data_IF_446696153783
#
_entry.id   IF_446696153783
#
_cell.length_a   1.000
_cell.length_b   1.000
_cell.length_c   1.000
_cell.angle_alpha   90.00
_cell.angle_beta   90.00
_cell.angle_gamma   90.00
#
_symmetry.space_group_name_H-M   'P 1'
#
loop_
_entity.id
_entity.type
_entity.pdbx_description
1 polymer ?
#
# COMPACT_ATOMS: atom_id res chain seq x y z
N UNK A 1 -0.82 0.44 -23.87
CA UNK A 1 -0.11 0.17 -23.02
C UNK A 1 0.11 1.67 -21.90
N UNK A 2 -0.52 1.54 -21.03
CA UNK A 2 -0.25 2.39 -19.25
C UNK A 2 0.93 3.69 -19.43
N UNK A 3 0.88 4.45 -19.78
CA UNK A 3 2.02 5.26 -18.85
C UNK A 3 1.83 5.46 -17.24
N UNK A 4 2.98 5.09 -17.01
CA UNK A 4 3.16 5.56 -15.21
C UNK A 4 3.31 6.67 -15.09
N UNK A 5 3.27 6.95 -13.67
CA UNK A 5 3.59 8.58 -13.53
C UNK A 5 4.97 8.61 -13.10
N UNK A 6 6.06 7.50 -13.46
CA UNK A 6 7.35 7.40 -13.44
C UNK A 6 7.72 7.67 -14.65
N UNK A 7 7.21 7.20 -15.68
CA UNK A 7 7.62 7.44 -17.57
C UNK A 7 7.10 8.99 -17.49
N UNK A 8 5.93 9.57 -17.26
CA UNK A 8 5.78 10.93 -17.23
C UNK A 8 6.85 11.79 -16.89
N UNK A 9 6.86 11.67 -15.49
CA UNK A 9 8.11 12.10 -14.73
C UNK A 9 9.46 12.27 -14.85
N UNK A 10 9.69 11.20 -15.79
CA UNK A 10 11.06 11.28 -16.64
C UNK A 10 11.28 12.03 -17.91
N UNK A 11 10.33 11.76 -18.46
CA UNK A 11 9.67 11.98 -19.94
C UNK A 11 9.46 13.68 -19.76
N UNK A 12 9.15 13.86 -18.86
CA UNK A 12 8.21 15.59 -18.81
C UNK A 12 9.31 16.53 -18.14
N UNK A 13 10.00 16.25 -17.24
CA UNK A 13 11.17 16.47 -16.30
C UNK A 13 10.65 17.17 -15.10
N UNK A 14 9.26 16.19 -14.46
CA UNK A 14 8.64 17.17 -13.42
C UNK A 14 9.53 17.74 -12.33
N UNK A 15 10.46 16.58 -12.04
CA UNK A 15 11.52 16.90 -10.87
C UNK A 15 12.86 17.59 -10.72
N UNK A 16 12.95 18.50 -12.56
CA UNK A 16 14.11 18.95 -12.42
C UNK A 16 14.30 20.14 -11.56
N UNK A 17 15.33 19.80 -11.38
CA UNK A 17 15.71 21.27 -10.00
C UNK A 17 15.64 20.94 -8.82
N UNK A 18 15.11 19.88 -8.28
CA UNK A 18 15.02 18.92 -7.06
C UNK A 18 16.06 18.43 -7.11
N UNK A 19 16.67 18.25 -5.29
CA UNK A 19 17.14 16.72 -4.53
C UNK A 19 15.99 16.62 -4.14
N UNK A 20 15.83 15.31 -4.36
CA UNK A 20 14.87 14.17 -3.75
C UNK A 20 15.60 13.17 -3.11
N UNK A 21 14.53 12.27 -2.34
CA UNK A 21 14.87 10.90 -1.60
C UNK A 21 13.52 10.40 -2.43
N UNK A 22 14.26 9.18 -2.64
CA UNK A 22 13.01 8.19 -3.58
C UNK A 22 13.06 6.83 -2.27
N UNK A 23 11.01 6.88 -2.56
CA UNK A 23 10.72 5.67 -1.66
C UNK A 23 10.20 4.91 -2.77
N UNK A 24 10.75 3.70 -2.99
CA UNK A 24 10.63 2.68 -3.93
C UNK A 24 11.15 1.16 -3.23
N UNK A 25 10.98 0.49 -4.21
CA UNK A 25 11.64 -1.13 -4.19
C UNK A 25 11.72 -1.64 -5.32
N UNK A 26 11.49 -2.96 -5.82
CA UNK A 26 11.76 -3.63 -6.88
C UNK A 26 10.72 -3.42 -7.88
N UNK A 27 9.70 -2.92 -7.29
CA UNK A 27 8.43 -3.01 -8.49
C UNK A 27 8.73 -1.68 -9.20
N UNK A 28 9.40 -0.46 -8.52
CA UNK A 28 9.64 0.65 -8.90
C UNK A 28 10.17 0.99 -10.31
N UNK A 29 9.38 0.51 -11.13
CA UNK A 29 10.56 0.43 -12.62
C UNK A 29 9.49 0.23 -13.65
N UNK A 30 10.24 1.12 -14.77
CA UNK A 30 9.77 1.46 -16.67
C UNK A 30 9.23 0.18 -16.92
N UNK A 31 8.57 0.23 -18.42
CA UNK A 31 8.30 -0.99 -19.14
C UNK A 31 10.01 -1.62 -19.58
N UNK A 32 10.83 -1.11 -19.64
CA UNK A 32 12.23 -1.32 -19.83
C UNK A 32 12.81 -1.84 -18.84
N UNK A 33 12.50 -2.21 -17.72
CA UNK A 33 12.86 -2.40 -16.34
C UNK A 33 14.25 -2.05 -15.90
N UNK A 34 14.23 -0.62 -16.11
CA UNK A 34 14.61 0.58 -15.26
C UNK A 34 14.38 0.92 -14.59
N UNK A 35 14.81 1.16 -13.33
CA UNK A 35 14.38 1.09 -12.07
C UNK A 35 14.81 3.05 -11.54
N UNK A 36 13.24 3.31 -10.62
CA UNK A 36 13.51 4.37 -10.15
C UNK A 36 14.68 4.74 -9.86
N UNK A 37 15.54 4.69 -9.24
CA UNK A 37 17.00 5.13 -8.47
C UNK A 37 18.13 5.55 -9.60
N UNK A 38 18.23 4.64 -10.47
CA UNK A 38 18.69 4.56 -11.86
C UNK A 38 18.42 5.75 -12.74
N UNK A 39 16.76 5.90 -12.53
CA UNK A 39 16.59 7.03 -13.93
C UNK A 39 16.32 8.17 -13.18
N UNK A 40 16.25 8.37 -12.07
CA UNK A 40 16.37 9.52 -10.90
C UNK A 40 17.83 9.91 -11.05
N UNK A 41 19.02 9.40 -10.94
CA UNK A 41 20.30 9.29 -10.97
C UNK A 41 21.16 9.88 -11.74
N UNK A 42 20.62 9.76 -13.16
CA UNK A 42 20.92 9.87 -14.50
C UNK A 42 20.04 11.16 -15.19
N UNK A 43 19.30 11.47 -14.53
CA UNK A 43 18.13 12.34 -15.47
C UNK A 43 18.50 14.10 -14.77
N UNK A 44 18.99 14.91 -16.18
CA UNK A 44 19.52 15.87 -16.26
C UNK A 44 18.62 16.76 -15.20
N UNK A 45 19.41 17.30 -14.10
CA UNK A 45 19.11 18.88 -13.26
C UNK A 45 18.06 17.89 -12.40
N UNK A 46 17.99 16.85 -12.18
CA UNK A 46 17.12 15.97 -10.68
C UNK A 46 18.90 15.58 -9.99
N UNK A 47 18.66 15.48 -8.28
CA UNK A 47 19.56 14.98 -7.62
C UNK A 47 18.93 14.30 -6.73
N UNK A 48 19.32 12.77 -6.99
CA UNK A 48 18.95 11.50 -6.33
C UNK A 48 19.98 12.02 -4.83
N UNK A 49 19.54 11.46 -3.74
CA UNK A 49 20.35 12.22 -2.37
C UNK A 49 19.73 11.14 -1.65
N UNK A 50 18.84 10.29 -1.53
CA UNK A 50 18.83 9.42 -0.74
C UNK A 50 17.50 8.23 -1.08
N UNK A 51 17.47 6.67 -0.74
CA UNK A 51 16.78 6.06 -0.85
C UNK A 51 16.06 5.43 0.20
N UNK A 52 14.86 5.09 0.24
CA UNK A 52 14.00 4.64 0.87
C UNK A 52 13.38 3.09 0.94
N UNK A 53 13.60 2.51 1.49
CA UNK A 53 12.93 0.54 1.05
C UNK A 53 12.47 0.77 1.86
N UNK A 54 11.09 0.18 2.01
CA UNK A 54 9.67 -0.55 2.39
C UNK A 54 10.05 -1.63 3.19
N UNK A 55 8.85 -2.66 3.14
CA UNK A 55 9.62 -4.25 3.33
C UNK A 55 9.99 -4.91 2.29
N UNK A 56 11.28 -5.58 2.67
CA UNK A 56 11.83 -6.41 1.37
C UNK A 56 13.03 -5.30 0.63
N UNK A 57 13.16 -4.02 1.22
CA UNK A 57 14.21 -2.96 0.40
C UNK A 57 13.92 -2.26 -0.74
N UNK A 58 14.79 -1.83 -1.13
CA UNK A 58 14.91 -0.95 -2.51
C UNK A 58 15.30 -1.72 -3.75
N UNK A 59 16.31 -2.71 -3.42
CA UNK A 59 16.49 -3.78 -4.42
C UNK A 59 16.36 -4.91 -4.59
N UNK A 60 15.40 -5.34 -3.20
CA UNK A 60 14.86 -6.92 -3.07
C UNK A 60 15.88 -7.91 -2.26
N UNK A 61 17.57 -7.10 -2.03
CA UNK A 61 18.56 -7.94 -1.76
C UNK A 61 18.05 -8.54 -0.13
N UNK A 62 17.43 -7.56 0.58
CA UNK A 62 17.28 -8.13 1.65
C UNK A 62 15.76 -8.79 2.06
N UNK A 63 16.60 -10.24 2.78
CA UNK A 63 15.22 -10.83 2.97
C UNK A 63 14.52 -10.92 4.21
N UNK A 64 13.23 -11.09 4.33
CA UNK A 64 12.16 -11.37 5.23
C UNK A 64 12.85 -10.77 6.95
N UNK A 65 12.65 -9.99 7.92
CA UNK A 65 13.18 -9.31 8.73
C UNK A 65 14.40 -9.45 9.33
N UNK A 66 15.60 -8.96 8.53
CA UNK A 66 16.51 -8.39 8.16
C UNK A 66 16.61 -7.22 8.24
N UNK A 67 17.21 -6.21 9.40
CA UNK A 67 17.71 -5.19 9.70
C UNK A 67 18.50 -4.26 8.31
N UNK A 68 18.26 -3.14 7.50
CA UNK A 68 19.31 -2.52 6.90
C UNK A 68 19.60 -1.56 7.44
N UNK A 69 20.94 -1.60 8.38
CA UNK A 69 21.70 -1.16 8.37
C UNK A 69 22.67 -0.40 7.42
N UNK A 70 22.41 1.07 7.33
CA UNK A 70 23.45 2.11 7.04
C UNK A 70 24.04 1.53 5.62
N UNK A 71 23.34 1.20 4.51
CA UNK A 71 23.88 0.67 3.49
C UNK A 71 23.93 1.88 2.42
N UNK A 72 24.64 1.54 1.28
CA UNK A 72 24.88 2.61 0.33
C UNK A 72 24.22 1.99 -1.27
N UNK A 73 23.63 2.44 -1.99
CA UNK A 73 23.01 1.78 -3.38
C UNK A 73 24.58 1.64 -4.23
N UNK A 74 24.51 0.36 -4.44
CA UNK A 74 26.02 0.13 -5.24
C UNK A 74 26.05 0.84 -6.56
N UNK A 75 24.97 1.07 -6.77
CA UNK A 75 25.02 1.69 -8.18
C UNK A 75 24.72 3.20 -8.76
N UNK A 76 24.11 3.61 -7.26
CA UNK A 76 24.28 5.13 -7.51
C UNK A 76 24.84 6.24 -6.40
N UNK A 77 25.72 5.10 -5.64
CA UNK A 77 26.27 5.57 -4.38
C UNK A 77 25.41 6.42 -3.45
N UNK A 78 24.28 6.57 -3.08
CA UNK A 78 23.50 7.49 -2.45
C UNK A 78 23.08 6.15 -0.85
N UNK A 79 23.26 6.64 0.03
CA UNK A 79 22.65 6.29 1.24
C UNK A 79 21.15 5.78 1.14
N UNK A 80 21.35 4.59 1.86
CA UNK A 80 19.45 3.70 1.71
C UNK A 80 19.16 3.11 3.49
N UNK A 81 18.30 3.92 3.59
CA UNK A 81 16.99 3.69 5.00
C UNK A 81 16.17 2.98 4.73
N UNK A 82 15.94 1.67 5.88
CA UNK A 82 15.08 1.14 6.13
C UNK A 82 13.68 1.86 6.45
N UNK A 83 12.77 1.47 5.74
CA UNK A 83 10.92 2.15 6.44
C UNK A 83 10.35 0.86 7.13
N UNK A 84 11.11 -0.30 7.82
CA UNK A 84 11.07 -1.32 7.98
C UNK A 84 11.76 -1.85 9.10
N UNK A 85 11.30 -2.13 10.27
CA UNK A 85 12.02 -2.94 11.55
C UNK A 85 11.38 -3.02 12.93
N UNK A 86 12.17 -3.16 13.90
CA UNK A 86 11.40 -3.54 14.86
C UNK A 86 10.34 -2.67 16.15
N UNK A 87 9.79 -1.56 15.62
CA UNK A 87 8.90 -1.32 16.27
C UNK A 87 7.87 0.07 15.08
N UNK A 88 7.29 0.81 15.41
CA UNK A 88 6.24 1.70 15.04
C UNK A 88 7.01 2.55 14.50
N UNK A 89 8.05 3.21 14.48
CA UNK A 89 8.34 4.27 14.53
C UNK A 89 9.49 4.21 13.46
N UNK A 90 10.48 2.56 13.40
CA UNK A 90 10.95 2.09 12.56
C UNK A 90 10.13 2.37 11.03
N UNK A 91 9.01 3.02 10.70
CA UNK A 91 7.88 2.67 9.27
C UNK A 91 8.41 3.92 8.98
N UNK A 92 8.56 5.01 9.28
CA UNK A 92 8.89 6.15 8.69
C UNK A 92 10.05 6.77 8.45
N UNK A 93 11.03 7.84 7.83
CA UNK A 93 11.81 8.35 7.51
C UNK A 93 12.04 8.82 9.00
N UNK A 94 12.90 8.99 9.35
CA UNK A 94 13.90 9.65 10.63
C UNK A 94 14.03 11.16 9.91
N UNK A 95 13.66 12.53 10.71
CA UNK A 95 14.03 13.39 10.18
C UNK A 95 15.09 14.05 9.66
N UNK A 96 16.57 13.16 10.32
CA UNK A 96 18.09 13.48 9.82
C UNK A 96 18.09 12.80 8.59
N UNK A 97 17.11 12.07 8.25
CA UNK A 97 17.41 11.28 6.69
C UNK A 97 16.94 12.25 5.68
N UNK A 98 15.70 13.25 6.02
CA UNK A 98 14.96 14.33 5.26
C UNK A 98 16.08 15.56 4.90
N UNK A 99 16.85 15.62 6.12
CA UNK A 99 17.56 16.80 5.69
C UNK A 99 18.15 17.46 4.62
N UNK A 100 18.24 18.63 4.21
CA UNK A 100 18.80 19.01 2.89
C UNK A 100 17.59 18.47 1.70
N UNK A 101 16.58 17.48 1.51
CA UNK A 101 15.89 17.33 0.38
C UNK A 101 15.06 17.92 0.16
N UNK A 102 14.66 18.33 -0.96
CA UNK A 102 13.51 19.39 -1.59
C UNK A 102 12.47 18.51 -1.83
N UNK A 103 12.34 16.97 -2.00
CA UNK A 103 11.04 16.30 -1.43
C UNK A 103 11.42 14.99 -1.78
N UNK A 104 10.49 14.44 -1.08
CA UNK A 104 10.21 12.65 -1.03
C UNK A 104 9.58 11.93 -2.29
N UNK A 105 9.82 11.55 -3.13
CA UNK A 105 9.39 10.61 -4.54
C UNK A 105 9.21 9.34 -4.31
N UNK A 106 7.48 8.95 -4.25
CA UNK A 106 6.86 7.32 -3.85
C UNK A 106 6.19 7.51 -5.51
N UNK A 107 7.06 5.81 -5.76
CA UNK A 107 7.11 4.99 -6.83
C UNK A 107 7.21 3.51 -5.74
N UNK A 108 5.80 3.18 -5.79
CA UNK A 108 5.53 1.67 -5.51
C UNK A 108 4.41 0.85 -6.00
N UNK A 109 4.61 -0.34 -6.56
CA UNK A 109 3.62 -1.04 -7.10
C UNK A 109 2.61 -2.03 -6.04
N UNK A 110 1.47 -1.22 -5.63
CA UNK A 110 0.78 -2.07 -4.37
C UNK A 110 -0.11 -2.70 -5.26
N UNK A 111 -0.51 -3.80 -4.34
CA UNK A 111 -1.62 -4.68 -4.72
C UNK A 111 -3.27 -4.39 -4.60
N UNK A 112 -3.79 -3.55 -3.94
CA UNK A 112 -5.40 -2.61 -4.39
C UNK A 112 -5.52 -2.90 -2.76
N UNK A 113 -4.86 -3.50 -1.82
CA UNK A 113 -5.58 -3.88 -0.54
C UNK A 113 -4.90 -3.34 0.67
N UNK A 114 -5.74 -2.59 1.68
CA UNK A 114 -5.35 -1.81 2.62
C UNK A 114 -3.99 -2.45 3.62
N UNK A 115 -4.65 -4.17 3.68
CA UNK A 115 -3.45 -4.58 4.78
C UNK A 115 -2.23 -5.05 4.02
N UNK A 116 -2.19 -4.48 2.67
CA UNK A 116 -0.83 -4.47 1.80
C UNK A 116 -0.16 -2.94 2.36
N UNK A 117 0.98 -3.34 3.00
CA UNK A 117 1.73 -1.92 3.74
C UNK A 117 2.23 -0.96 3.01
N UNK A 118 2.06 -1.30 2.14
CA UNK A 118 2.53 0.48 0.88
C UNK A 118 2.42 1.27 1.27
N UNK A 119 1.13 1.29 1.02
CA UNK A 119 0.41 2.72 1.04
C UNK A 119 -0.08 3.55 2.73
N UNK A 120 0.43 2.41 3.85
CA UNK A 120 0.53 2.97 4.95
C UNK A 120 1.67 3.32 4.90
N UNK A 121 2.85 3.22 4.54
CA UNK A 121 4.31 3.44 4.43
C UNK A 121 4.24 5.07 3.52
N UNK A 122 3.33 4.96 2.50
CA UNK A 122 3.08 6.12 1.74
C UNK A 122 2.54 6.88 2.79
N UNK A 123 1.64 7.01 3.15
CA UNK A 123 0.57 7.89 4.28
C UNK A 123 2.08 8.84 5.63
N UNK A 124 2.73 7.38 6.11
CA UNK A 124 3.43 7.90 7.00
C UNK A 124 4.74 8.89 6.31
N UNK A 125 5.14 8.36 5.16
CA UNK A 125 5.93 9.31 4.61
C UNK A 125 5.43 10.85 4.20
N UNK A 126 4.05 10.73 3.95
CA UNK A 126 3.46 11.93 4.00
C UNK A 126 3.80 13.14 4.85
N UNK A 127 3.17 12.38 6.14
CA UNK A 127 3.38 12.67 7.34
C UNK A 127 4.31 13.14 7.56
N UNK A 128 5.50 12.42 7.29
CA UNK A 128 7.15 12.82 7.62
C UNK A 128 7.68 14.12 6.69
N UNK A 129 6.85 14.40 5.62
CA UNK A 129 7.15 15.23 4.50
C UNK A 129 6.70 16.99 5.63
N UNK A 130 5.02 16.34 5.59
CA UNK A 130 4.56 18.18 6.20
C UNK A 130 5.24 18.39 7.39
N UNK A 131 5.71 17.42 8.27
CA UNK A 131 6.62 17.81 9.50
C UNK A 131 7.80 18.94 9.19
N UNK A 132 8.27 17.94 8.06
CA UNK A 132 9.67 18.99 7.73
C UNK A 132 9.94 19.93 6.66
N UNK A 133 8.39 19.85 5.94
CA UNK A 133 8.54 21.43 4.62
C UNK A 133 8.73 20.54 3.25
N UNK A 134 8.34 19.24 3.30
CA UNK A 134 9.01 18.49 2.13
C UNK A 134 7.87 18.78 0.97
N UNK A 135 7.91 18.86 -0.05
CA UNK A 135 7.05 18.32 -1.39
C UNK A 135 7.22 16.71 -1.08
N UNK A 136 5.81 16.15 -1.74
CA UNK A 136 5.76 14.67 -1.70
C UNK A 136 4.94 14.64 -3.15
N UNK A 137 5.59 13.87 -3.80
CA UNK A 137 5.43 13.62 -5.46
C UNK A 137 5.01 11.99 -5.41
N UNK A 138 4.03 11.90 -6.04
CA UNK A 138 3.74 10.55 -6.20
C UNK A 138 3.56 10.53 -7.64
N UNK A 139 4.12 9.08 -7.34
CA UNK A 139 4.68 8.60 -9.06
C UNK A 139 3.48 7.48 -9.18
N UNK A 140 2.02 7.99 -9.76
CA UNK A 140 0.93 6.91 -9.87
C UNK A 140 1.50 5.69 -10.66
N UNK A 141 0.73 4.49 -10.44
CA UNK A 141 0.67 3.21 -10.56
C UNK A 141 -0.99 2.76 -10.69
N UNK A 142 -0.98 1.36 -11.88
CA UNK A 142 -2.39 1.06 -11.51
C UNK A 142 -2.39 0.36 -10.00
N UNK A 143 -3.73 0.15 -9.88
CA UNK A 143 -4.10 -0.58 -9.09
C UNK A 143 -4.79 -1.93 -9.82
N UNK A 144 -3.74 -3.13 -8.96
CA UNK A 144 -3.57 -4.17 -10.23
C UNK A 144 -5.03 -5.06 -10.01
N UNK A 145 -5.89 -4.98 -9.21
CA UNK A 145 -7.01 -5.84 -9.19
C UNK A 145 -8.24 -4.26 -9.53
N UNK A 146 -8.01 -3.56 -10.39
CA UNK A 146 -8.80 -2.74 -10.64
C UNK A 146 -8.80 -1.41 -10.00
N UNK A 147 -10.34 0.13 -10.33
CA UNK A 147 -10.59 0.73 -9.73
C UNK A 147 -11.62 0.85 -9.42
N UNK A 148 -12.18 0.25 -10.02
CA UNK A 148 -14.22 -0.01 -9.76
C UNK A 148 -14.47 -0.48 -8.11
N UNK A 149 -14.06 -1.84 -8.31
CA UNK A 149 -14.88 -2.64 -6.87
C UNK A 149 -14.45 -2.03 -5.28
N UNK A 150 -15.22 -2.16 -4.57
CA UNK A 150 -14.52 -1.96 -3.19
C UNK A 150 -15.08 -2.81 -2.37
N UNK A 151 -14.55 -3.57 -1.52
CA UNK A 151 -14.95 -4.46 -0.36
C UNK A 151 -14.64 -4.76 0.95
N UNK A 152 -15.09 -4.65 1.98
CA UNK A 152 -14.91 -5.32 2.87
C UNK A 152 -15.01 -4.11 3.93
N UNK A 153 -15.23 -4.06 5.42
CA UNK A 153 -15.37 -2.75 6.06
C UNK A 153 -14.04 -1.86 6.48
N UNK A 154 -14.27 -1.10 7.18
CA UNK A 154 -13.42 0.07 6.88
C UNK A 154 -12.31 0.17 8.26
N UNK A 155 -10.97 0.99 8.74
CA UNK A 155 -10.60 0.77 10.67
C UNK A 155 -11.68 1.54 11.13
N UNK A 156 -11.88 1.31 12.12
CA UNK A 156 -12.97 1.53 13.40
C UNK A 156 -11.90 2.49 14.22
N UNK A 157 -12.49 3.37 15.17
CA UNK A 157 -11.39 3.95 16.18
C UNK A 157 -10.82 2.70 17.08
N UNK A 158 -9.75 2.68 17.87
CA UNK A 158 -8.89 1.58 18.58
C UNK A 158 -9.05 0.16 17.92
N UNK A 159 -8.52 0.49 16.63
CA UNK A 159 -8.41 -1.27 15.49
C UNK A 159 -7.29 -0.29 14.52
N UNK A 160 -6.84 0.85 14.74
CA UNK A 160 -5.25 1.12 13.83
C UNK A 160 -4.15 0.22 14.34
N UNK A 161 -3.58 0.27 12.86
CA UNK A 161 -2.25 -0.67 12.84
C UNK A 161 -1.29 -0.43 11.81
N UNK A 162 -0.43 -0.79 11.52
CA UNK A 162 0.14 -0.68 10.34
C UNK A 162 -0.34 -1.35 9.64
N UNK A 163 -1.30 -2.39 9.41
CA UNK A 163 -1.78 -3.03 8.33
C UNK A 163 -3.11 -2.26 8.54
N UNK A 164 -3.75 -1.11 8.96
CA UNK A 164 -4.50 -0.34 8.64
C UNK A 164 -4.50 0.96 9.38
N UNK A 165 -4.39 1.82 8.89
CA UNK A 165 -3.85 2.86 9.70
C UNK A 165 -5.02 4.40 9.59
N UNK A 166 -5.89 3.78 8.48
CA UNK A 166 -7.10 4.78 8.33
C UNK A 166 -8.41 4.24 8.02
N UNK A 167 -9.20 4.66 7.76
CA UNK A 167 -10.70 4.50 7.65
C UNK A 167 -10.86 4.21 6.11
N UNK A 168 -9.97 3.26 5.60
CA UNK A 168 -9.94 2.73 4.14
C UNK A 168 -10.79 1.10 3.95
N UNK A 169 -11.56 1.22 3.14
CA UNK A 169 -12.07 -0.28 2.95
C UNK A 169 -10.92 -1.59 2.60
N UNK A 170 -11.10 -2.58 2.87
CA UNK A 170 -9.97 -3.46 2.89
C UNK A 170 -9.81 -3.81 1.26
N UNK A 171 -10.27 -4.02 0.37
CA UNK A 171 -10.39 -4.15 -1.06
C UNK A 171 -10.75 -2.13 -1.15
N UNK A 172 -9.95 -1.50 -1.55
CA UNK A 172 -10.18 -0.09 -1.96
C UNK A 172 -10.40 0.68 -3.00
N UNK A 173 -9.74 0.14 -3.71
CA UNK A 173 -10.00 -0.10 -5.39
C UNK A 173 -9.15 1.99 -5.53
N UNK A 174 -8.41 2.13 -5.06
CA UNK A 174 -7.86 3.35 -5.33
C UNK A 174 -6.40 3.17 -5.66
N UNK A 175 -5.81 3.94 -6.66
CA UNK A 175 -4.49 4.01 -7.17
C UNK A 175 -3.93 4.71 -5.75
N UNK A 176 -2.33 4.94 -5.56
CA UNK A 176 -1.67 5.24 -5.08
C UNK A 176 -1.93 6.77 -4.74
N UNK A 177 -2.00 7.09 -6.29
CA UNK A 177 -1.86 9.08 -6.17
C UNK A 177 -3.24 9.58 -5.36
N UNK A 178 -4.51 8.53 -5.98
CA UNK A 178 -5.70 8.69 -5.09
C UNK A 178 -5.93 8.78 -3.57
N UNK A 179 -5.43 7.49 -3.27
CA UNK A 179 -4.90 7.55 -1.75
C UNK A 179 -4.07 8.55 -1.31
N UNK A 180 -2.81 8.75 -1.94
CA UNK A 180 -2.64 10.22 -1.33
C UNK A 180 -3.70 11.28 -1.04
N UNK A 181 -4.24 11.30 -2.35
CA UNK A 181 -4.86 12.41 -2.15
C UNK A 181 -6.49 12.60 -1.19
N UNK A 182 -6.86 11.07 -0.82
CA UNK A 182 -7.85 10.70 -0.01
C UNK A 182 -7.42 11.25 1.52
N UNK A 183 -5.63 10.69 1.35
CA UNK A 183 -5.37 11.21 3.24
C UNK A 183 -5.23 12.42 3.30
N UNK A 184 -4.88 13.59 2.45
CA UNK A 184 -4.59 15.05 2.43
C UNK A 184 -5.86 15.01 3.12
N UNK A 185 -7.22 14.67 2.02
CA UNK A 185 -8.42 15.32 2.11
C UNK A 185 -9.50 15.36 2.96
N UNK A 186 -8.92 14.23 3.72
CA UNK A 186 -9.93 13.56 4.83
C UNK A 186 -9.13 13.25 6.12
N UNK A 187 -8.04 13.23 6.32
CA UNK A 187 -7.15 12.87 7.76
C UNK A 187 -6.38 13.65 7.84
N UNK A 188 -6.31 14.98 7.47
CA UNK A 188 -5.29 15.74 8.34
C UNK A 188 -4.10 15.95 7.99
N UNK A 189 -3.48 15.26 6.55
CA UNK A 189 -2.05 15.37 6.27
C UNK A 189 -1.72 16.15 5.10
N UNK A 190 -1.52 17.36 5.89
CA UNK A 190 -1.43 18.58 5.36
C UNK A 190 0.14 18.76 4.35
N UNK A 191 0.66 17.69 3.88
CA UNK A 191 1.65 17.90 3.12
C UNK A 191 1.92 18.55 1.85
N UNK A 192 2.60 19.35 1.12
CA UNK A 192 2.78 19.78 -0.29
C UNK A 192 2.40 18.27 -1.47
N UNK A 193 1.52 17.84 -1.95
CA UNK A 193 1.43 16.69 -2.67
C UNK A 193 1.43 17.29 -4.24
N UNK A 194 2.58 16.53 -4.52
CA UNK A 194 1.79 16.16 -6.24
C UNK A 194 1.63 15.19 -6.38
N UNK A 195 0.75 14.47 -7.40
CA UNK A 195 0.42 13.51 -8.24
C UNK A 195 0.49 13.77 -9.78
N UNK A 196 1.71 12.97 -10.03
CA UNK A 196 2.17 12.60 -11.55
C UNK A 196 1.15 11.52 -11.98
N UNK A 197 -0.16 11.74 -12.61
CA UNK A 197 -1.20 10.88 -13.40
C UNK A 197 -0.61 9.93 -13.89
N UNK A 198 -1.10 8.95 -14.13
CA UNK A 198 -0.86 8.29 -15.38
C UNK A 198 -1.59 8.21 -16.90
N UNK A 199 -1.07 8.08 -18.24
CA UNK A 199 -2.02 8.09 -19.62
C UNK A 199 -2.35 6.78 -19.85
N UNK A 200 -3.60 6.47 -19.88
CA UNK A 200 -4.10 5.79 -20.57
C UNK A 200 -4.67 4.70 -19.18
N UNK A 201 -4.77 4.53 -18.46
CA UNK A 201 -5.41 3.65 -17.37
C UNK A 201 -6.75 3.88 -17.37
N UNK A 202 -7.99 2.95 -17.11
CA UNK A 202 -9.15 2.94 -16.58
C UNK A 202 -9.69 2.68 -15.43
N UNK A 203 -10.32 2.86 -15.00
CA UNK A 203 -10.71 1.74 -13.60
C UNK A 203 -10.95 0.38 -13.55
N UNK A 204 -11.75 0.45 -14.75
CA UNK A 204 -11.91 -1.32 -14.95
C UNK A 204 -10.79 -2.17 -15.65
N UNK A 205 -9.60 -1.49 -15.62
CA UNK A 205 -9.06 -2.58 -16.28
C UNK A 205 -7.83 -3.25 -15.13
N UNK A 206 -7.38 -4.60 -14.98
CA UNK A 206 -6.91 -5.16 -14.15
C UNK A 206 -5.37 -4.96 -14.57
N UNK A 207 -4.13 -5.29 -14.51
CA UNK A 207 -3.07 -5.48 -14.47
C UNK A 207 -2.88 -5.85 -15.86
N UNK A 208 -2.94 -6.80 -16.14
CA UNK A 208 -2.80 -7.59 -17.16
C UNK A 208 -3.05 -7.29 -18.69
N UNK A 209 -4.34 -6.15 -18.64
CA UNK A 209 -4.60 -4.91 -19.47
C UNK A 209 -3.96 -3.96 -19.63
N UNK A 210 -3.11 -3.70 -18.65
CA UNK A 210 -2.32 -2.33 -18.63
C UNK A 210 -0.97 -1.99 -19.30
N UNK A 211 -0.95 -3.68 -20.59
CA UNK A 211 0.53 -3.86 -20.58
C UNK A 211 2.41 -3.89 -19.72
N UNK A 212 2.01 -3.43 -18.99
CA UNK A 212 3.10 -3.55 -18.04
C UNK A 212 3.75 -4.65 -17.60
N UNK A 213 4.89 -5.05 -17.08
CA UNK A 213 5.61 -6.05 -16.79
C UNK A 213 5.23 -6.10 -15.21
N UNK A 214 4.41 -7.58 -14.37
CA UNK A 214 4.65 -7.71 -13.58
C UNK A 214 5.89 -8.02 -12.51
N UNK A 215 6.11 -7.17 -11.48
CA UNK A 215 7.89 -7.59 -10.79
C UNK A 215 6.73 -7.78 -9.63
N UNK A 216 6.95 -9.10 -9.08
CA UNK A 216 6.21 -9.44 -7.70
C UNK A 216 6.50 -8.65 -6.30
N UNK A 217 5.35 -7.50 -6.01
CA UNK A 217 5.90 -6.56 -4.98
C UNK A 217 6.23 -7.54 -3.63
N UNK A 218 6.26 -8.48 -3.08
CA UNK A 218 6.60 -9.52 -2.23
C UNK A 218 6.77 -10.86 -2.69
N UNK A 219 7.67 -11.78 -2.40
CA UNK A 219 7.87 -13.20 -2.45
C UNK A 219 6.68 -13.69 -2.30
N UNK A 220 5.33 -13.16 -1.54
CA UNK A 220 4.05 -14.09 -1.45
C UNK A 220 3.19 -13.38 -2.38
N UNK A 221 3.93 -12.65 -2.78
CA UNK A 221 2.38 -12.02 -4.01
C UNK A 221 3.59 -12.02 -5.62
N UNK A 222 3.78 -13.69 -6.20
CA UNK A 222 4.13 -13.80 -7.12
C UNK A 222 3.26 -13.38 -8.64
N UNK A 223 2.00 -13.84 -8.74
CA UNK A 223 1.31 -13.55 -9.51
C UNK A 223 0.18 -12.32 -9.10
N UNK A 224 -0.42 -12.16 -10.58
CA UNK A 224 -1.83 -10.99 -10.60
C UNK A 224 -3.04 -11.74 -9.99
N UNK A 225 -3.23 -13.37 -10.24
CA UNK A 225 -3.84 -14.52 -9.94
C UNK A 225 -3.92 -13.89 -8.32
N UNK A 226 -2.32 -14.05 -7.71
CA UNK A 226 -2.47 -13.92 -6.37
C UNK A 226 -2.99 -12.29 -5.31
N UNK A 227 -2.71 -11.27 -6.23
CA UNK A 227 -3.04 -9.88 -5.98
C UNK A 227 -4.85 -10.21 -5.78
N UNK A 228 -5.70 -10.69 -6.91
CA UNK A 228 -7.32 -10.49 -7.10
C UNK A 228 -8.04 -11.38 -5.89
N UNK A 229 -6.76 -12.31 -5.47
CA UNK A 229 -7.58 -12.37 -4.45
C UNK A 229 -6.82 -11.80 -2.86
N UNK A 230 -5.89 -11.50 -3.11
CA UNK A 230 -5.09 -11.42 -1.39
C UNK A 230 -6.41 -10.52 -0.75
N UNK A 231 -7.11 -9.39 -0.81
CA UNK A 231 -8.49 -8.65 -0.38
C UNK A 231 -9.05 -9.58 0.53
N UNK A 232 -9.53 -11.03 -0.19
CA UNK A 232 -9.98 -11.96 0.44
C UNK A 232 -9.37 -13.00 1.59
N UNK A 233 -8.45 -12.75 1.27
CA UNK A 233 -7.54 -14.24 1.54
C UNK A 233 -6.60 -14.54 1.57
N UNK A 234 -6.09 -14.70 3.34
CA UNK A 234 -4.83 -15.07 3.06
C UNK A 234 -5.53 -16.80 3.74
N UNK A 235 -6.28 -17.18 2.65
CA UNK A 235 -7.10 -18.35 2.91
C UNK A 235 -7.37 -18.73 1.66
N UNK A 236 -7.91 -18.68 0.56
CA UNK A 236 -8.11 -19.66 -0.71
C UNK A 236 -9.22 -18.69 -1.90
N UNK A 237 -8.76 -19.60 -2.84
CA UNK A 237 -9.49 -18.92 -3.96
C UNK A 237 -11.08 -19.12 -5.12
N UNK A 238 -11.25 -18.39 -5.64
CA UNK A 238 -12.23 -18.89 -6.60
C UNK A 238 -13.75 -18.20 -7.19
N UNK A 239 -13.45 -16.99 -6.72
CA UNK A 239 -14.57 -15.84 -7.01
C UNK A 239 -13.63 -14.51 -7.44
N UNK A 240 -14.95 -13.52 -7.88
CA UNK A 240 -14.74 -12.37 -8.15
C UNK A 240 -15.19 -11.11 -7.04
N UNK A 241 -15.60 -11.98 -5.83
CA UNK A 241 -15.91 -11.27 -4.39
C UNK A 241 -14.86 -11.58 -3.22
N UNK A 242 -13.75 -11.41 -2.89
CA UNK A 242 -12.53 -12.16 -2.69
C UNK A 242 -12.65 -11.95 -1.18
N UNK A 243 -12.83 -10.60 -0.70
CA UNK A 243 -13.75 -10.78 0.65
C UNK A 243 -14.72 -11.48 1.59
N UNK A 244 -15.50 -11.64 0.52
CA UNK A 244 -16.64 -12.91 0.71
C UNK A 244 -16.39 -14.23 0.90
N UNK A 245 -15.14 -14.40 -0.04
CA UNK A 245 -14.70 -15.51 0.10
C UNK A 245 -13.87 -15.90 1.35
N UNK A 246 -12.64 -15.18 1.89
CA UNK A 246 -12.34 -15.31 2.79
C UNK A 246 -13.37 -15.41 4.21
N UNK A 247 -14.59 -14.35 4.32
CA UNK A 247 -15.12 -14.61 5.33
C UNK A 247 -16.17 -16.36 5.31
N UNK A 248 -16.35 -16.84 3.96
CA UNK A 248 -16.77 -18.00 3.91
C UNK A 248 -15.73 -18.97 4.49
N UNK A 249 -14.93 -19.40 4.04
CA UNK A 249 -13.56 -20.17 4.32
C UNK A 249 -13.49 -19.98 6.04
N UNK A 250 -13.21 -18.69 6.85
CA UNK A 250 -13.11 -18.85 7.54
C UNK A 250 -14.86 -19.45 8.61
N UNK A 251 -15.73 -19.11 7.94
CA UNK A 251 -16.72 -19.30 8.89
C UNK A 251 -17.14 -20.88 8.78
N UNK A 252 -16.77 -21.71 7.50
CA UNK A 252 -16.64 -23.02 7.61
C UNK A 252 -15.43 -23.95 7.86
N UNK A 253 -14.17 -23.02 8.13
CA UNK A 253 -13.45 -23.53 9.16
C UNK A 253 -13.81 -23.58 10.67
N UNK A 254 -13.96 -22.39 11.03
CA UNK A 254 -15.06 -22.76 12.28
C UNK A 254 -15.78 -23.77 12.84
N UNK A 255 -16.69 -23.96 11.82
CA UNK A 255 -18.08 -24.83 11.27
C UNK A 255 -17.53 -26.65 11.79
N UNK A 256 -16.34 -26.48 11.32
CA UNK A 256 -15.73 -28.52 11.42
C UNK A 256 -15.22 -28.90 12.65
N UNK A 257 -14.25 -27.68 13.18
CA UNK A 257 -14.15 -28.35 15.08
C UNK A 257 -14.43 -27.02 15.87
N UNK A 258 -14.86 -26.80 16.32
CA UNK A 258 -15.30 -25.04 16.87
C UNK A 258 -14.46 -25.34 18.30
N UNK A 259 -14.06 -26.54 18.96
CA UNK A 259 -13.06 -26.63 19.88
C UNK A 259 -11.81 -26.37 19.59
N UNK A 260 -11.27 -26.96 18.80
CA UNK A 260 -9.81 -26.38 18.01
C UNK A 260 -9.68 -25.56 17.25
N UNK A 261 -10.42 -24.56 16.58
CA UNK A 261 -10.60 -22.96 15.84
C UNK A 261 -9.84 -22.71 16.90
N UNK A 262 -9.10 -21.34 16.67
CA UNK A 262 -8.39 -20.70 17.24
C UNK A 262 -7.98 -19.02 16.66
N UNK A 263 -8.28 -18.09 17.28
CA UNK A 263 -7.96 -16.78 16.74
C UNK A 263 -6.03 -16.69 16.98
N UNK A 264 -5.14 -16.01 15.79
CA UNK A 264 -4.10 -15.61 16.14
C UNK A 264 -4.44 -14.38 17.41
N UNK A 265 -3.76 -14.83 18.32
CA UNK A 265 -3.84 -13.51 19.76
C UNK A 265 -2.15 -13.57 20.16
N UNK A 266 -1.09 -13.81 19.28
CA UNK A 266 0.10 -13.99 19.20
C UNK A 266 0.48 -12.04 18.61
N UNK A 267 1.57 -11.70 18.91
CA UNK A 267 1.68 -10.13 18.69
C UNK A 267 1.40 -10.06 17.06
N UNK A 268 1.06 -8.86 16.65
CA UNK A 268 1.15 -8.77 15.04
C UNK A 268 1.28 -7.42 14.99
N UNK A 269 1.74 -7.20 13.74
CA UNK A 269 2.63 -5.79 13.48
C UNK A 269 2.37 -4.45 14.52
N UNK A 270 3.51 -4.84 15.38
CA UNK A 270 3.61 -4.08 17.04
C UNK A 270 2.46 -4.29 17.87
N UNK A 271 1.21 -5.02 17.70
CA UNK A 271 0.53 -5.00 18.79
C UNK A 271 -0.34 -5.94 19.25
N UNK A 272 -0.03 -6.18 20.23
CA UNK A 272 0.04 -7.08 21.68
C UNK A 272 -1.26 -7.44 21.95
N UNK A 273 -2.03 -7.02 21.84
CA UNK A 273 -3.56 -6.78 22.98
C UNK A 273 -4.46 -7.03 21.77
N UNK A 274 -4.84 -6.81 20.91
CA UNK A 274 -5.87 -7.08 19.98
C UNK A 274 -5.64 -8.48 19.19
N UNK A 275 -6.43 -9.15 18.43
CA UNK A 275 -6.39 -10.34 17.86
C UNK A 275 -6.56 -9.75 16.18
N UNK A 276 -4.76 -10.64 15.70
CA UNK A 276 -5.03 -10.36 14.37
C UNK A 276 -5.77 -10.17 13.55
N UNK A 277 -7.00 -11.17 13.72
CA UNK A 277 -8.19 -10.73 13.28
C UNK A 277 -9.15 -9.46 12.99
N UNK A 278 -9.15 -8.77 13.90
CA UNK A 278 -10.14 -7.37 14.77
C UNK A 278 -8.76 -6.08 13.62
N UNK A 279 -7.71 -6.73 13.87
CA UNK A 279 -7.03 -5.53 13.22
C UNK A 279 -6.90 -5.62 11.83
N UNK A 280 -6.72 -6.83 11.21
CA UNK A 280 -7.23 -6.89 9.63
C UNK A 280 -8.30 -6.73 8.83
N UNK A 281 -9.48 -6.95 10.31
CA UNK A 281 -10.76 -6.54 10.02
C UNK A 281 -11.31 -5.68 9.74
N UNK A 282 -10.48 -4.29 10.80
CA UNK A 282 -10.73 -3.13 11.07
C UNK A 282 -11.75 -3.02 12.18
N UNK A 283 -12.40 -4.05 12.86
CA UNK A 283 -13.32 -3.69 14.20
C UNK A 283 -13.64 -5.24 14.72
N UNK A 284 -13.67 -5.54 15.93
CA UNK A 284 -14.07 -6.85 16.94
C UNK A 284 -15.61 -7.43 15.67
N UNK A 285 -16.68 -7.14 15.31
CA UNK A 285 -17.76 -7.10 14.70
C UNK A 285 -17.47 -8.51 13.87
N UNK A 286 -16.90 -8.62 13.24
CA UNK A 286 -16.37 -9.26 12.38
C UNK A 286 -15.74 -10.56 13.23
N UNK A 287 -15.57 -10.72 14.33
CA UNK A 287 -14.90 -11.82 14.50
C UNK A 287 -15.96 -12.21 16.01
N UNK A 288 -16.58 -11.33 16.58
CA UNK A 288 -18.23 -12.00 17.32
C UNK A 288 -19.19 -12.17 16.95
N UNK A 289 -19.11 -11.77 15.48
CA UNK A 289 -20.41 -12.34 14.60
C UNK A 289 -19.85 -13.86 13.98
N UNK A 290 -18.94 -14.14 13.89
CA UNK A 290 -17.91 -15.30 13.44
C UNK A 290 -18.52 -16.47 14.37
N UNK A 291 -18.55 -16.11 15.96
CA UNK A 291 -18.09 -16.69 17.12
C UNK A 291 -19.72 -16.79 17.47
N UNK A 292 -20.61 -15.83 17.25
CA UNK A 292 -22.06 -15.88 17.43
C UNK A 292 -22.93 -16.87 15.88
N UNK A 293 -22.17 -17.52 15.54
CA UNK A 293 -22.76 -17.74 14.42
C UNK A 293 -23.57 -17.33 13.45
N UNK A 294 -23.28 -16.45 12.91
CA UNK A 294 -23.49 -15.18 11.84
C UNK A 294 -23.18 -16.17 10.39
N UNK A 295 -24.28 -16.29 9.01
CA UNK A 295 -23.83 -16.58 8.05
C UNK A 295 -23.07 -15.63 7.57
N UNK A 296 -22.26 -16.36 6.50
CA UNK A 296 -21.21 -15.17 5.02
C UNK A 296 -22.08 -14.05 4.98
N UNK A 297 -23.19 -14.10 4.49
CA UNK A 297 -24.14 -13.10 4.31
C UNK A 297 -24.30 -12.35 4.94
N UNK A 298 -24.86 -12.35 6.65
CA UNK A 298 -25.46 -12.06 7.10
C UNK A 298 -23.86 -10.83 7.83
N UNK A 299 -22.40 -11.20 8.09
CA UNK A 299 -21.03 -10.77 8.25
C UNK A 299 -20.98 -9.74 7.08
N UNK A 300 -21.15 -10.20 5.91
CA UNK A 300 -20.99 -8.99 4.35
C UNK A 300 -21.82 -7.93 4.61
N UNK A 301 -23.28 -8.62 4.47
CA UNK A 301 -24.14 -7.02 4.66
C UNK A 301 -23.68 -6.34 5.79
N UNK A 302 -22.80 -6.73 6.93
CA UNK A 302 -22.56 -5.66 8.33
C UNK A 302 -21.94 -4.63 7.61
N UNK A 303 -20.70 -4.94 6.66
CA UNK A 303 -19.59 -4.20 5.65
C UNK A 303 -20.58 -3.43 4.50
N UNK A 304 -21.73 -3.44 3.81
CA UNK A 304 -21.98 -2.72 2.94
C UNK A 304 -22.31 -1.19 2.90
N UNK A 305 -22.68 -1.08 4.27
CA UNK A 305 -23.19 0.11 4.49
C UNK A 305 -21.81 1.21 4.54
N UNK A 306 -20.46 0.70 5.18
CA UNK A 306 -19.44 1.04 5.21
C UNK A 306 -18.73 1.59 4.05
N UNK A 307 -18.69 0.48 3.15
CA UNK A 307 -18.21 0.51 1.52
C UNK A 307 -18.97 1.16 1.19
N UNK A 308 -20.31 1.62 1.12
CA UNK A 308 -20.95 2.63 0.37
C UNK A 308 -20.56 3.78 1.17
N UNK A 309 -20.26 4.36 2.07
CA UNK A 309 -20.28 5.12 2.68
C UNK A 309 -18.42 5.79 2.36
N UNK A 310 -17.73 4.88 2.16
CA UNK A 310 -16.73 5.39 1.65
C UNK A 310 -16.38 5.22 0.50
N UNK A 311 -16.95 4.30 -0.32
CA UNK A 311 -17.54 4.55 -2.18
C UNK A 311 -17.94 6.32 -2.28
N UNK A 312 -18.69 6.85 -1.18
CA UNK A 312 -18.61 8.34 -1.19
C UNK A 312 -17.57 8.78 -1.06
N UNK A 313 -17.12 8.89 -0.17
CA UNK A 313 -16.37 9.62 0.02
C UNK A 313 -14.97 9.53 -0.92
N UNK A 314 -14.22 8.44 -1.37
CA UNK A 314 -13.26 8.31 -2.49
C UNK A 314 -13.63 8.95 -3.86
N UNK A 315 -14.93 9.03 -3.88
CA UNK A 315 -14.97 9.49 -5.12
C UNK A 315 -14.65 11.03 -5.46
N UNK A 316 -14.57 12.00 -4.94
CA UNK A 316 -13.88 13.10 -4.96
C UNK A 316 -12.60 13.70 -4.55
N UNK A 317 -12.07 12.17 -4.93
CA UNK A 317 -10.45 11.93 -4.98
C UNK A 317 -9.74 11.29 -5.81
N UNK A 318 -10.88 10.71 -7.36
CA UNK A 318 -10.52 10.14 -8.08
C UNK A 318 -10.02 10.76 -9.34
N UNK A 319 -9.29 10.44 -10.00
CA UNK A 319 -8.15 10.86 -10.60
C UNK A 319 -8.43 10.21 -12.25
N UNK A 320 -9.16 8.93 -11.99
CA UNK A 320 -9.61 8.38 -13.38
C UNK A 320 -11.06 7.97 -13.27
#
# INVERSE_FOLDING_TARGET
MVKTGLVRAIDEGKLKGLRVGAICNPTSVDAKLRHLADLLHQAEGVKLAALFGPEHGVRGDVQYLEEVHGTVDPRTGVPEHSLYGQDFASLTPRDEHLQSLDALVFDIQDVGSRYYTYLATMGLCMQAAERNGLRFVVLDRPNPIGGASVEGGVVHEGFESFVGLWPIAARHGLTAGECALLLKGEFGIDCDLDVIEMDGWLRDMLFDQTGLPWILPSPNMPTLDTALVYPGLCLLEGTNEAVRLGVACIVHARAQDPAKFAWRTEKYEFVETIPAIDLLAGSEAFRRGVEAGKSVTQLCDAWDAECDAFVRTRSTYLLY
#
